data_IF_897614158761
#
_entry.id   IF_897614158761
#
_cell.length_a   1.000
_cell.length_b   1.000
_cell.length_c   1.000
_cell.angle_alpha   90.00
_cell.angle_beta   90.00
_cell.angle_gamma   90.00
#
_symmetry.space_group_name_H-M   'P 1'
#
loop_
_entity.id
_entity.type
_entity.pdbx_description
1 polymer ?
#
# COMPACT_ATOMS: atom_id res chain seq x y z
N UNK A 1 -37.12 -26.89 9.56
CA UNK A 1 -36.06 -26.87 8.45
C UNK A 1 -34.97 -26.95 8.11
N UNK A 2 -34.43 -27.55 6.87
CA UNK A 2 -32.86 -27.68 6.33
C UNK A 2 -32.38 -26.29 7.19
N UNK A 3 -30.99 -26.26 7.24
CA UNK A 3 -30.02 -25.53 6.82
C UNK A 3 -30.07 -24.61 5.46
N UNK A 4 -30.17 -23.17 5.10
CA UNK A 4 -29.86 -22.97 4.23
C UNK A 4 -28.57 -22.52 4.05
N UNK A 5 -27.82 -22.85 2.58
CA UNK A 5 -26.63 -22.10 2.59
C UNK A 5 -27.10 -20.88 1.51
N UNK A 6 -26.56 -19.41 1.61
CA UNK A 6 -26.58 -18.55 1.24
C UNK A 6 -25.71 -18.09 0.74
N UNK A 7 -25.03 -17.61 -0.44
CA UNK A 7 -23.92 -16.81 -0.92
C UNK A 7 -23.87 -15.28 -0.40
N UNK A 8 -24.71 -14.83 0.47
CA UNK A 8 -25.31 -13.31 0.22
C UNK A 8 -25.15 -12.95 1.50
N UNK A 9 -25.09 -11.79 1.53
CA UNK A 9 -25.19 -10.89 3.20
C UNK A 9 -26.24 -10.97 3.66
N UNK A 10 -27.51 -10.59 4.95
CA UNK A 10 -28.67 -10.16 5.30
C UNK A 10 -28.17 -9.18 6.01
N UNK A 11 -29.27 -8.18 6.07
CA UNK A 11 -29.52 -7.11 7.52
C UNK A 11 -29.91 -7.98 8.79
N UNK A 12 -29.44 -6.84 9.48
CA UNK A 12 -29.12 -7.30 11.18
C UNK A 12 -28.27 -8.54 11.23
N UNK A 13 -26.94 -8.25 11.20
CA UNK A 13 -25.99 -9.50 11.07
C UNK A 13 -25.87 -9.00 12.41
N UNK A 14 -25.10 -9.79 13.45
CA UNK A 14 -24.48 -9.83 15.10
C UNK A 14 -22.59 -8.62 14.35
N UNK A 15 -22.16 -8.32 15.19
CA UNK A 15 -20.65 -8.03 15.50
C UNK A 15 -19.67 -9.32 15.22
N UNK A 16 -18.83 -9.74 14.18
CA UNK A 16 -18.47 -11.23 14.19
C UNK A 16 -17.27 -11.48 15.54
N UNK A 17 -17.27 -10.71 16.39
CA UNK A 17 -17.24 -11.08 17.66
C UNK A 17 -17.74 -11.66 18.27
N UNK A 18 -19.67 -11.19 18.22
CA UNK A 18 -20.96 -11.90 18.70
C UNK A 18 -21.13 -13.14 17.93
N UNK A 19 -20.20 -13.87 17.32
CA UNK A 19 -20.77 -14.95 16.33
C UNK A 19 -19.92 -16.30 17.08
N UNK A 20 -21.19 -16.51 17.71
CA UNK A 20 -20.13 -18.57 18.54
C UNK A 20 -19.68 -19.18 17.64
N UNK A 21 -18.69 -19.17 16.96
CA UNK A 21 -18.10 -20.25 15.82
C UNK A 21 -18.28 -21.79 16.24
N UNK A 22 -18.17 -21.90 17.58
CA UNK A 22 -18.34 -23.42 17.78
C UNK A 22 -19.48 -24.50 17.70
N UNK A 23 -20.73 -23.65 17.88
CA UNK A 23 -22.18 -23.91 16.80
C UNK A 23 -22.08 -23.75 15.47
N UNK A 24 -21.60 -23.42 14.71
CA UNK A 24 -21.70 -23.21 13.23
C UNK A 24 -21.38 -24.73 12.65
N UNK A 25 -21.88 -24.79 11.64
CA UNK A 25 -22.09 -26.36 11.33
C UNK A 25 -20.55 -26.36 10.01
N UNK A 26 -20.19 -26.94 9.77
CA UNK A 26 -19.03 -27.28 8.95
C UNK A 26 -18.76 -26.68 7.76
N UNK A 27 -19.56 -26.50 6.88
CA UNK A 27 -19.80 -25.88 5.64
C UNK A 27 -19.87 -24.36 5.80
N UNK A 28 -19.78 -23.92 6.63
CA UNK A 28 -20.02 -22.06 7.72
C UNK A 28 -18.29 -22.58 7.21
N UNK A 29 -16.84 -22.98 7.47
CA UNK A 29 -15.68 -22.95 7.35
C UNK A 29 -15.35 -23.28 5.61
N UNK A 30 -14.27 -22.48 5.60
CA UNK A 30 -13.20 -23.06 4.50
C UNK A 30 -12.51 -23.93 4.04
N UNK A 31 -12.03 -24.34 5.23
CA UNK A 31 -11.51 -25.88 5.56
C UNK A 31 -12.21 -26.28 6.68
N UNK A 32 -13.32 -27.23 5.95
CA UNK A 32 -14.20 -27.95 6.77
C UNK A 32 -13.77 -29.03 7.57
N UNK A 33 -12.64 -29.72 7.26
CA UNK A 33 -12.17 -30.73 8.08
C UNK A 33 -11.26 -30.09 8.98
N UNK A 34 -11.00 -29.25 9.28
CA UNK A 34 -9.87 -28.64 10.52
C UNK A 34 -10.85 -27.78 10.91
N UNK A 35 -11.87 -27.50 10.71
CA UNK A 35 -13.20 -26.22 10.87
C UNK A 35 -12.13 -24.98 11.26
N UNK A 36 -11.55 -24.55 10.12
CA UNK A 36 -10.69 -23.18 9.80
C UNK A 36 -11.39 -22.66 9.30
N UNK A 37 -11.46 -20.94 8.70
CA UNK A 37 -11.73 -19.92 8.27
C UNK A 37 -13.13 -19.67 8.77
N UNK A 38 -13.66 -19.41 9.43
CA UNK A 38 -15.30 -19.56 9.20
C UNK A 38 -15.22 -18.10 8.84
N UNK A 39 -16.52 -17.69 8.16
CA UNK A 39 -17.24 -16.44 7.11
C UNK A 39 -18.80 -17.00 6.94
N UNK A 40 -19.26 -17.39 7.82
CA UNK A 40 -21.01 -17.35 7.69
C UNK A 40 -21.38 -17.52 9.07
N UNK A 41 -22.83 -16.73 9.41
CA UNK A 41 -23.40 -16.82 10.58
C UNK A 41 -24.62 -17.49 10.00
N UNK A 42 -25.75 -17.90 11.05
CA UNK A 42 -26.64 -18.31 10.97
C UNK A 42 -27.65 -17.24 11.35
N UNK A 43 -28.84 -17.16 10.43
CA UNK A 43 -30.34 -16.17 10.94
C UNK A 43 -31.21 -17.14 11.43
N UNK A 44 -32.09 -17.08 12.28
CA UNK A 44 -32.94 -17.46 13.37
C UNK A 44 -32.87 -19.19 13.30
N UNK A 45 -31.60 -20.12 13.56
CA UNK A 45 -31.69 -20.90 13.95
C UNK A 45 -31.75 -21.69 15.00
N UNK A 46 -32.20 -22.71 15.25
CA UNK A 46 -32.05 -23.85 16.08
C UNK A 46 -31.06 -24.44 16.39
N UNK A 47 -30.34 -24.70 17.40
CA UNK A 47 -29.32 -25.33 17.78
C UNK A 47 -29.91 -26.87 18.26
N UNK A 48 -28.90 -28.18 17.86
CA UNK A 48 -29.66 -29.42 18.20
C UNK A 48 -28.79 -30.19 19.32
N UNK A 49 -28.54 -31.08 19.98
CA UNK A 49 -28.51 -31.51 21.55
C UNK A 49 -27.08 -31.73 20.68
N UNK A 50 -25.95 -31.40 19.82
CA UNK A 50 -24.63 -31.78 20.19
C UNK A 50 -24.30 -30.20 20.13
N UNK A 51 -25.14 -29.02 20.25
CA UNK A 51 -24.59 -28.05 20.40
C UNK A 51 -24.18 -26.96 18.85
N UNK A 52 -24.70 -27.53 17.70
CA UNK A 52 -24.43 -27.14 16.33
C UNK A 52 -25.68 -26.80 16.19
N UNK A 53 -26.04 -25.83 14.97
CA UNK A 53 -27.11 -25.28 14.47
C UNK A 53 -27.39 -26.18 13.54
N UNK A 54 -28.71 -26.50 13.32
CA UNK A 54 -29.54 -27.72 12.18
C UNK A 54 -30.87 -26.80 11.51
N UNK A 55 -31.00 -25.84 12.07
CA UNK A 55 -31.66 -25.67 10.91
C UNK A 55 -31.39 -23.92 11.13
N UNK A 56 -32.40 -23.61 10.27
CA UNK A 56 -32.12 -21.56 9.73
C UNK A 56 -31.53 -21.18 8.54
N UNK A 57 -31.05 -20.00 8.43
CA UNK A 57 -30.21 -19.44 7.20
C UNK A 57 -28.97 -19.04 7.38
N UNK A 58 -27.89 -19.57 7.08
CA UNK A 58 -26.58 -19.55 6.46
C UNK A 58 -26.06 -18.83 5.92
N UNK A 59 -25.47 -17.27 6.25
CA UNK A 59 -25.87 -15.93 5.25
C UNK A 59 -23.80 -15.72 5.42
N UNK A 60 -23.34 -15.19 4.44
CA UNK A 60 -21.73 -14.90 4.81
C UNK A 60 -22.25 -13.69 5.46
N UNK A 61 -21.16 -13.88 6.46
CA UNK A 61 -20.86 -12.58 7.40
C UNK A 61 -19.31 -11.39 6.75
N UNK A 62 -19.47 -10.28 6.15
CA UNK A 62 -18.13 -9.89 5.45
C UNK A 62 -16.93 -9.29 6.47
N UNK A 63 -16.96 -9.10 7.96
CA UNK A 63 -15.89 -9.16 8.91
C UNK A 63 -15.86 -10.68 8.97
N UNK A 64 -16.40 -11.57 9.22
CA UNK A 64 -15.94 -13.16 9.33
C UNK A 64 -14.70 -13.47 7.80
N UNK A 65 -15.50 -12.99 6.42
CA UNK A 65 -14.91 -13.31 5.64
C UNK A 65 -13.39 -12.86 5.50
N UNK A 66 -13.54 -11.76 5.55
CA UNK A 66 -12.09 -10.34 5.61
C UNK A 66 -11.01 -11.30 6.79
N UNK A 67 -11.74 -11.48 7.31
CA UNK A 67 -10.56 -12.26 8.71
C UNK A 67 -9.94 -13.56 8.15
N UNK A 68 -11.18 -14.85 7.63
CA UNK A 68 -10.85 -15.68 7.15
C UNK A 68 -9.77 -15.47 5.63
N UNK A 69 -10.13 -14.06 4.99
CA UNK A 69 -8.97 -14.32 4.23
C UNK A 69 -7.72 -13.48 4.43
N UNK A 70 -7.80 -12.79 5.29
CA UNK A 70 -6.50 -12.59 5.90
C UNK A 70 -5.23 -13.76 6.82
N UNK A 71 -6.56 -14.60 7.13
CA UNK A 71 -5.38 -15.68 8.05
C UNK A 71 -4.87 -16.50 7.38
N UNK A 72 -5.72 -16.91 5.79
CA UNK A 72 -5.49 -17.63 5.10
C UNK A 72 -4.32 -17.41 3.81
N UNK A 73 -4.18 -15.99 3.82
CA UNK A 73 -2.71 -15.53 3.31
C UNK A 73 -1.77 -14.75 4.13
N UNK A 74 -1.70 -15.81 5.75
CA UNK A 74 -0.53 -15.86 6.73
C UNK A 74 -0.62 -14.70 7.15
N UNK A 75 -1.91 -13.78 7.44
CA UNK A 75 -1.42 -12.56 8.14
C UNK A 75 -1.27 -12.64 10.25
N UNK A 76 -1.26 -13.95 10.06
CA UNK A 76 -0.80 -14.13 11.78
C UNK A 76 0.19 -15.56 11.95
N UNK A 77 0.09 -16.27 11.21
CA UNK A 77 0.74 -17.47 11.16
C UNK A 77 1.95 -17.67 9.84
N UNK A 78 2.14 -16.57 9.50
CA UNK A 78 3.16 -16.64 8.09
C UNK A 78 3.14 -17.89 7.49
N UNK A 79 2.05 -18.83 7.04
CA UNK A 79 1.69 -19.78 6.38
C UNK A 79 0.61 -19.20 5.84
N UNK A 80 0.34 -19.57 4.39
CA UNK A 80 -0.45 -19.62 3.68
C UNK A 80 -1.27 -20.87 3.91
N UNK A 81 -2.78 -20.85 3.55
CA UNK A 81 -3.77 -21.83 2.99
C UNK A 81 -3.43 -22.79 2.32
N UNK A 82 -4.28 -23.77 2.07
CA UNK A 82 -4.16 -24.62 0.71
C UNK A 82 -4.64 -24.12 -0.71
N UNK A 83 -4.59 -23.80 -1.55
CA UNK A 83 -4.29 -23.06 -2.75
C UNK A 83 -6.37 -23.04 -2.81
N UNK A 84 -6.72 -24.39 -2.39
CA UNK A 84 -8.56 -24.68 -2.66
C UNK A 84 -9.15 -23.76 -1.48
N UNK A 85 -8.24 -23.43 -0.50
CA UNK A 85 -9.03 -22.48 0.67
C UNK A 85 -9.31 -21.60 -0.03
N UNK A 86 -8.54 -20.55 0.06
CA UNK A 86 -7.89 -19.50 -1.16
C UNK A 86 -8.49 -19.23 -2.05
N UNK A 87 -9.19 -20.23 -2.96
CA UNK A 87 -9.80 -20.27 -4.39
C UNK A 87 -11.34 -20.15 -3.72
N UNK A 88 -11.66 -21.31 -2.68
CA UNK A 88 -12.97 -21.01 -1.84
C UNK A 88 -13.58 -19.74 -1.58
N UNK A 89 -12.72 -19.12 -0.14
CA UNK A 89 -12.75 -17.78 0.10
C UNK A 89 -12.72 -16.49 -1.06
N UNK A 90 -11.96 -16.73 -2.19
CA UNK A 90 -12.16 -16.15 -3.32
C UNK A 90 -13.86 -15.67 -4.02
N UNK A 91 -14.18 -16.99 -3.84
CA UNK A 91 -15.32 -17.21 -4.82
C UNK A 91 -16.48 -16.46 -3.44
N UNK A 92 -16.16 -16.34 -2.56
CA UNK A 92 -17.38 -15.48 -1.83
C UNK A 92 -17.21 -14.69 -1.77
N UNK A 93 -15.70 -13.64 -2.12
CA UNK A 93 -15.64 -12.31 -1.85
C UNK A 93 -16.13 -11.84 -3.32
N UNK A 94 -15.94 -12.56 -4.50
CA UNK A 94 -16.72 -12.06 -6.02
C UNK A 94 -18.19 -12.18 -5.63
N UNK A 95 -18.59 -13.01 -5.03
CA UNK A 95 -20.20 -12.91 -4.91
C UNK A 95 -20.28 -12.03 -3.88
N UNK A 96 -20.06 -11.52 -3.26
CA UNK A 96 -20.44 -10.26 -2.26
C UNK A 96 -20.17 -8.73 -2.65
N UNK A 97 -19.52 -9.26 -4.74
CA UNK A 97 -18.50 -8.04 -5.07
C UNK A 97 -17.47 -7.27 -4.49
N UNK A 98 -16.69 -7.93 -3.26
CA UNK A 98 -15.42 -7.51 -2.72
C UNK A 98 -14.42 -7.24 -3.35
N UNK A 99 -14.32 -8.15 -4.83
CA UNK A 99 -13.56 -7.98 -5.81
C UNK A 99 -13.88 -7.43 -6.78
N UNK A 100 -14.86 -6.76 -7.06
CA UNK A 100 -15.48 -6.09 -8.24
C UNK A 100 -15.57 -4.64 -7.39
N UNK A 101 -15.60 -4.44 -6.45
CA UNK A 101 -15.07 -2.93 -5.61
C UNK A 101 -13.71 -2.00 -5.69
N UNK A 102 -12.80 -3.14 -6.44
CA UNK A 102 -11.79 -2.36 -7.49
C UNK A 102 -12.27 -1.27 -8.44
N UNK A 103 -13.77 -1.75 -9.25
CA UNK A 103 -14.27 -0.75 -10.18
C UNK A 103 -15.95 -0.72 -10.19
N UNK A 104 -16.65 -0.07 -8.93
CA UNK A 104 -17.78 0.80 -9.01
C UNK A 104 -17.89 1.25 -7.92
N UNK A 105 -18.14 2.40 -8.24
CA UNK A 105 -18.86 3.60 -7.23
C UNK A 105 -19.85 3.39 -6.55
N UNK A 106 -19.79 3.80 -4.56
CA UNK A 106 -20.53 3.68 -3.84
C UNK A 106 -21.40 4.96 -3.39
N UNK A 107 -22.46 5.18 -3.49
CA UNK A 107 -23.39 6.10 -3.03
C UNK A 107 -23.24 5.74 -1.51
N UNK A 108 -23.38 7.26 -0.62
CA UNK A 108 -23.17 7.38 1.11
C UNK A 108 -24.58 7.16 1.67
N UNK A 109 -25.01 5.82 2.60
CA UNK A 109 -26.22 6.18 3.05
C UNK A 109 -25.31 5.93 4.48
N UNK A 110 -25.36 6.83 5.45
CA UNK A 110 -25.09 6.17 6.93
C UNK A 110 -24.82 5.24 7.27
N UNK A 111 -24.03 4.99 8.21
CA UNK A 111 -23.72 4.69 10.10
C UNK A 111 -22.65 4.75 10.36
N UNK A 112 -21.76 4.94 10.66
CA UNK A 112 -20.47 5.12 11.74
C UNK A 112 -19.80 3.84 11.81
N UNK A 113 -18.94 3.56 11.15
CA UNK A 113 -18.32 2.46 11.80
C UNK A 113 -16.78 2.56 11.40
N UNK A 114 -15.58 2.86 12.28
CA UNK A 114 -14.48 2.73 12.16
C UNK A 114 -13.78 2.19 10.92
N UNK A 115 -13.96 2.65 10.08
CA UNK A 115 -12.84 2.09 9.05
C UNK A 115 -11.17 1.97 9.34
N UNK A 116 -10.99 1.11 10.12
CA UNK A 116 -9.17 0.80 9.89
C UNK A 116 -9.05 0.41 8.13
N UNK A 117 -8.98 1.64 7.57
CA UNK A 117 -8.46 1.50 6.44
C UNK A 117 -6.68 0.52 6.31
N UNK A 118 -6.56 -0.21 4.84
CA UNK A 118 -5.38 -0.63 4.48
C UNK A 118 -4.51 0.32 4.67
N UNK A 119 -3.24 0.23 5.02
CA UNK A 119 -2.32 1.49 5.52
C UNK A 119 -1.76 1.52 3.68
N UNK A 120 -1.50 2.54 3.10
CA UNK A 120 -1.05 3.06 1.75
C UNK A 120 0.39 3.63 2.11
N UNK A 121 0.79 3.42 1.34
CA UNK A 121 2.00 4.17 1.54
C UNK A 121 2.40 4.68 -0.28
N UNK A 122 2.65 5.91 0.37
CA UNK A 122 2.66 6.94 -1.48
C UNK A 122 3.71 7.83 -1.21
N UNK A 123 4.91 7.70 -2.15
CA UNK A 123 5.50 8.19 -2.47
C UNK A 123 5.62 9.66 -3.22
N UNK A 124 6.83 11.11 -2.52
CA UNK A 124 6.18 12.08 -3.57
C UNK A 124 7.38 12.39 -3.65
N UNK A 125 7.54 13.25 -5.19
CA UNK A 125 9.02 13.63 -5.38
C UNK A 125 8.89 14.91 -5.28
N UNK A 126 9.85 14.92 -4.21
CA UNK A 126 10.64 16.47 -4.18
C UNK A 126 11.98 16.26 -3.53
N UNK A 127 13.08 16.89 -4.21
CA UNK A 127 13.98 17.39 -3.27
C UNK A 127 14.21 17.84 -2.06
N UNK A 128 15.20 16.53 -1.51
CA UNK A 128 16.09 17.03 -0.28
C UNK A 128 16.85 17.45 -0.57
N UNK A 129 16.87 19.22 -0.36
CA UNK A 129 17.47 20.39 -0.48
C UNK A 129 18.89 19.95 0.49
N UNK A 130 19.91 19.92 0.13
CA UNK A 130 21.03 19.39 0.96
C UNK A 130 21.56 20.87 0.93
N UNK A 131 21.17 21.97 1.03
CA UNK A 131 21.47 22.57 1.38
C UNK A 131 20.60 23.25 2.81
N UNK A 132 20.56 22.48 3.47
CA UNK A 132 19.25 22.04 4.89
C UNK A 132 20.10 20.84 5.78
N UNK A 133 20.69 19.88 4.95
CA UNK A 133 21.45 18.89 5.73
C UNK A 133 22.78 19.29 6.25
N UNK A 134 22.37 20.33 7.90
CA UNK A 134 23.71 20.29 8.18
C UNK A 134 24.13 18.98 9.15
N UNK A 135 25.63 19.47 9.62
CA UNK A 135 26.05 18.47 10.35
C UNK A 135 24.90 17.74 11.45
N UNK A 136 24.25 18.36 11.73
CA UNK A 136 23.45 18.00 13.14
C UNK A 136 22.65 16.75 13.00
N UNK A 137 22.44 16.72 11.54
CA UNK A 137 21.27 16.02 10.95
C UNK A 137 19.91 16.74 10.70
N UNK A 138 19.37 17.81 10.82
CA UNK A 138 18.43 18.45 10.73
C UNK A 138 18.39 18.45 9.13
N UNK A 139 16.83 18.34 8.68
CA UNK A 139 16.51 18.45 7.37
C UNK A 139 15.04 19.14 7.09
N UNK A 140 15.11 19.61 6.11
CA UNK A 140 13.55 20.05 5.50
C UNK A 140 13.19 19.59 4.07
N UNK A 141 11.73 19.32 3.58
CA UNK A 141 11.58 18.75 2.18
C UNK A 141 9.99 18.99 2.50
N UNK A 142 9.69 19.19 0.82
CA UNK A 142 8.30 18.58 0.49
C UNK A 142 7.77 16.93 1.10
N UNK A 143 6.67 16.58 1.83
CA UNK A 143 6.78 14.98 2.33
C UNK A 143 5.48 14.70 0.45
N UNK A 144 4.28 16.04 0.52
CA UNK A 144 3.76 15.35 -0.46
C UNK A 144 3.32 17.20 -1.65
N UNK A 145 2.83 16.83 -2.30
CA UNK A 145 2.26 18.27 -3.10
C UNK A 145 0.90 18.23 -3.49
N UNK A 146 0.62 19.38 -3.48
CA UNK A 146 -1.16 19.34 -3.40
C UNK A 146 -1.29 20.09 -5.16
N UNK A 147 -2.28 18.84 -5.92
CA UNK A 147 -2.15 18.87 -6.98
C UNK A 147 -1.63 18.23 -8.55
N UNK A 148 -1.83 19.04 -9.55
CA UNK A 148 -0.54 18.14 -10.54
C UNK A 148 -0.99 16.95 -10.93
N UNK A 149 -0.04 16.28 -11.81
CA UNK A 149 -0.06 14.84 -12.24
C UNK A 149 0.10 14.07 -11.30
N UNK A 150 -1.33 13.12 -11.34
CA UNK A 150 -1.03 11.78 -10.24
C UNK A 150 0.06 11.35 -9.99
N UNK A 151 0.02 10.77 -9.30
CA UNK A 151 1.39 9.77 -9.11
C UNK A 151 1.04 8.32 -9.39
N UNK A 152 2.91 7.30 -9.04
CA UNK A 152 2.41 6.18 -9.76
C UNK A 152 1.06 5.20 -9.57
N UNK A 153 0.52 5.95 -8.28
CA UNK A 153 -1.01 5.27 -7.67
C UNK A 153 -2.29 5.53 -8.60
N UNK A 154 -1.67 6.57 -9.36
CA UNK A 154 -3.31 7.23 -9.94
C UNK A 154 -3.98 8.62 -8.95
N UNK A 155 -3.17 8.62 -7.72
CA UNK A 155 -3.76 9.83 -6.95
C UNK A 155 -2.93 10.71 -7.07
N UNK A 156 -3.94 12.12 -6.74
CA UNK A 156 -4.00 13.85 -6.17
C UNK A 156 -4.00 13.51 -5.37
N UNK A 157 -3.37 14.64 -4.44
CA UNK A 157 -3.60 15.25 -2.86
C UNK A 157 -4.18 16.70 -2.94
N UNK A 158 -5.66 16.70 -2.85
CA UNK A 158 -6.48 17.99 -2.86
C UNK A 158 -5.49 18.97 -1.17
N UNK A 159 -5.57 20.32 -1.63
CA UNK A 159 -5.42 21.03 -0.17
C UNK A 159 -6.35 20.41 0.76
N UNK A 160 -6.30 20.74 2.06
CA UNK A 160 -6.81 20.28 3.12
C UNK A 160 -6.48 19.18 3.77
N UNK A 161 -6.06 17.77 2.83
CA UNK A 161 -6.08 15.99 2.93
C UNK A 161 -5.75 15.99 4.51
N UNK A 162 -4.48 16.78 4.78
CA UNK A 162 -4.00 16.74 6.10
C UNK A 162 -4.20 17.65 7.43
N UNK A 163 -5.09 18.56 7.13
CA UNK A 163 -5.44 19.21 7.78
C UNK A 163 -6.10 18.83 9.58
N UNK A 164 -7.05 17.81 8.89
CA UNK A 164 -7.49 16.86 10.11
C UNK A 164 -6.88 16.10 11.44
N UNK A 165 -5.66 15.17 10.45
CA UNK A 165 -4.57 14.50 10.74
C UNK A 165 -3.46 15.26 11.70
N UNK A 166 -2.84 16.29 10.94
CA UNK A 166 -2.13 17.56 11.91
C UNK A 166 -2.60 17.92 13.00
N UNK A 167 -4.41 18.42 12.78
CA UNK A 167 -5.02 19.04 14.25
C UNK A 167 -4.98 18.06 15.21
N UNK A 168 -4.92 16.51 14.69
CA UNK A 168 -5.01 15.21 15.74
C UNK A 168 -3.77 14.96 16.35
N UNK A 169 -2.77 15.51 15.67
CA UNK A 169 -0.95 14.90 16.05
C UNK A 169 -1.26 13.74 15.82
N UNK A 170 -1.20 13.66 14.23
CA UNK A 170 -1.22 12.45 13.90
C UNK A 170 -2.20 11.51 14.20
N UNK A 171 -2.03 10.21 13.22
CA UNK A 171 -2.73 8.54 13.97
C UNK A 171 -3.11 8.82 14.77
N UNK A 172 -4.37 8.63 16.05
CA UNK A 172 -4.74 8.70 17.18
C UNK A 172 -4.09 9.46 17.73
N UNK A 173 -3.42 10.77 17.21
CA UNK A 173 -2.56 11.64 18.63
C UNK A 173 -1.18 10.93 18.65
N UNK A 174 -0.87 10.20 18.07
CA UNK A 174 0.49 9.71 18.24
C UNK A 174 1.87 10.03 17.83
N UNK A 175 1.51 11.61 17.10
CA UNK A 175 2.43 11.71 16.14
C UNK A 175 2.50 11.13 14.85
N UNK A 176 3.26 11.72 13.83
CA UNK A 176 3.75 11.38 12.83
C UNK A 176 4.98 10.90 12.65
N UNK A 177 5.43 9.41 12.61
CA UNK A 177 6.75 8.92 12.24
C UNK A 177 7.62 9.45 11.33
N UNK A 178 9.34 9.69 11.74
CA UNK A 178 9.84 9.16 10.50
C UNK A 178 10.63 7.88 10.88
N UNK A 179 10.35 6.82 9.58
CA UNK A 179 10.99 5.92 9.39
C UNK A 179 11.96 5.77 8.27
N UNK A 180 12.48 4.40 8.61
CA UNK A 180 13.98 4.30 7.36
C UNK A 180 12.98 3.74 6.34
N UNK A 181 12.87 3.98 5.47
CA UNK A 181 12.28 3.11 4.11
C UNK A 181 10.97 2.46 4.07
N UNK A 182 10.06 3.54 5.24
CA UNK A 182 9.16 2.95 5.05
C UNK A 182 8.62 2.13 6.57
N UNK A 183 9.71 1.08 7.29
CA UNK A 183 9.85 0.28 8.01
C UNK A 183 9.70 0.65 9.49
N UNK A 184 8.42 0.32 10.14
CA UNK A 184 7.82 0.72 11.11
C UNK A 184 8.80 0.02 12.21
N UNK A 185 9.79 -0.94 12.20
CA UNK A 185 10.69 -1.25 13.18
C UNK A 185 12.37 -0.45 13.24
N UNK A 186 11.98 0.15 11.92
CA UNK A 186 13.59 1.44 12.55
C UNK A 186 13.07 2.49 11.95
N UNK A 187 12.50 3.31 13.70
CA UNK A 187 12.39 5.18 13.37
C UNK A 187 13.83 5.29 12.82
N UNK A 188 13.80 6.45 12.39
CA UNK A 188 14.97 7.19 11.85
C UNK A 188 14.99 8.62 12.47
N UNK A 189 14.27 9.15 13.41
CA UNK A 189 14.48 10.73 13.83
C UNK A 189 12.95 11.11 14.22
N UNK A 190 13.09 12.61 14.38
CA UNK A 190 11.82 13.19 14.82
C UNK A 190 11.66 14.25 13.39
N UNK A 191 9.94 14.56 13.95
CA UNK A 191 9.34 15.85 13.17
C UNK A 191 9.35 16.54 14.19
N UNK A 192 10.13 17.71 13.43
CA UNK A 192 9.91 19.11 14.64
C UNK A 192 9.13 20.02 13.84
N UNK A 193 8.18 19.59 12.67
CA UNK A 193 7.97 20.85 12.07
C UNK A 193 6.62 19.97 10.98
N UNK A 194 5.94 19.63 10.76
CA UNK A 194 4.80 19.27 9.80
C UNK A 194 3.46 20.50 9.24
N UNK A 195 3.64 20.72 8.60
CA UNK A 195 2.75 21.94 7.86
C UNK A 195 1.97 22.15 6.47
N UNK A 196 1.04 22.27 6.73
CA UNK A 196 0.50 22.01 4.90
C UNK A 196 0.55 23.73 4.66
N UNK A 197 1.11 24.21 3.65
CA UNK A 197 1.08 25.24 2.78
C UNK A 197 0.10 25.00 1.24
N UNK A 198 0.18 26.45 0.52
CA UNK A 198 -0.31 26.17 -0.43
C UNK A 198 0.68 25.41 -1.70
N UNK A 199 1.72 24.85 -1.54
CA UNK A 199 2.14 23.55 -2.21
C UNK A 199 1.99 22.27 -2.20
N UNK A 200 2.07 22.05 -0.87
CA UNK A 200 1.64 20.74 0.25
C UNK A 200 2.35 20.68 1.34
N UNK A 201 2.18 19.46 1.52
CA UNK A 201 2.78 19.30 2.95
C UNK A 201 4.34 19.07 3.35
N UNK A 202 4.46 20.54 3.65
CA UNK A 202 5.95 20.72 3.95
C UNK A 202 6.50 20.59 5.81
N UNK A 203 7.82 19.82 6.12
CA UNK A 203 8.44 19.30 6.77
C UNK A 203 9.55 19.73 7.65
N UNK A 204 10.26 19.93 8.60
CA UNK A 204 11.35 20.12 9.23
C UNK A 204 11.69 18.96 10.09
N UNK A 205 12.44 18.28 10.38
CA UNK A 205 13.09 17.21 11.32
C UNK A 205 14.46 16.77 11.27
N UNK A 206 14.73 15.64 11.93
CA UNK A 206 16.15 15.83 12.29
C UNK A 206 16.34 14.32 12.78
N UNK A 207 17.46 13.73 12.08
CA UNK A 207 17.86 12.19 12.25
C UNK A 207 18.39 11.79 13.48
N UNK A 208 18.22 10.82 13.86
CA UNK A 208 18.52 10.24 15.82
C UNK A 208 20.34 10.48 15.62
N UNK A 209 21.03 10.94 15.31
CA UNK A 209 22.63 10.96 14.51
C UNK A 209 23.56 10.20 15.93
N UNK A 210 22.82 10.01 16.96
CA UNK A 210 23.45 9.29 18.16
C UNK A 210 23.36 7.45 17.73
N UNK A 211 22.30 7.14 16.94
CA UNK A 211 22.61 5.80 16.52
C UNK A 211 22.94 5.85 15.12
N UNK A 212 23.16 4.24 14.94
CA UNK A 212 24.08 4.32 13.84
C UNK A 212 23.40 4.02 12.45
N UNK A 213 21.95 3.59 12.56
CA UNK A 213 21.24 4.30 11.47
C UNK A 213 20.76 5.66 10.86
N UNK A 214 20.82 6.22 12.15
CA UNK A 214 20.25 7.96 11.82
C UNK A 214 21.70 8.48 10.74
N UNK A 215 23.63 8.01 11.56
CA UNK A 215 24.24 8.43 10.75
C UNK A 215 24.35 8.04 9.25
N UNK A 216 23.50 6.50 8.95
CA UNK A 216 24.09 6.34 7.87
C UNK A 216 23.44 7.00 7.29
N UNK A 217 21.95 7.12 7.14
CA UNK A 217 20.84 8.04 6.32
C UNK A 217 21.56 9.39 6.02
N UNK A 218 21.76 9.79 6.95
CA UNK A 218 22.57 11.54 6.95
C UNK A 218 24.02 11.21 6.16
N UNK A 219 24.31 10.62 5.90
CA UNK A 219 25.85 10.25 4.92
C UNK A 219 25.10 9.66 3.39
N UNK A 220 24.20 8.98 3.68
CA UNK A 220 23.42 8.58 2.28
C UNK A 220 22.30 9.19 1.87
N UNK A 221 21.91 10.90 2.54
CA UNK A 221 21.08 11.75 1.62
C UNK A 221 22.21 12.52 1.19
N UNK A 222 23.72 12.40 1.81
CA UNK A 222 24.52 13.61 1.66
C UNK A 222 25.21 13.32 0.55
N UNK A 223 25.31 12.30 0.14
CA UNK A 223 25.60 11.58 -0.79
C UNK A 223 24.47 11.77 -2.24
N UNK A 224 23.45 12.07 -1.99
CA UNK A 224 22.21 12.03 -2.92
C UNK A 224 21.54 10.76 -3.42
N UNK A 225 22.41 9.62 -2.56
CA UNK A 225 21.68 8.37 -2.74
C UNK A 225 19.96 8.20 -2.21
N UNK A 226 19.89 8.95 -0.87
CA UNK A 226 18.42 8.81 -0.42
C UNK A 226 18.23 10.57 -0.86
N UNK A 227 16.85 10.38 -1.88
CA UNK A 227 16.71 11.81 -2.41
C UNK A 227 15.41 12.46 -2.39
N UNK A 228 14.44 11.61 -1.44
CA UNK A 228 12.98 12.41 -1.51
C UNK A 228 12.75 11.34 -0.12
N UNK A 229 11.11 12.01 -0.24
CA UNK A 229 10.39 11.62 1.22
C UNK A 229 9.01 10.85 0.65
N UNK A 230 8.33 10.26 1.56
CA UNK A 230 6.99 9.43 0.98
C UNK A 230 6.28 9.31 2.29
N UNK A 231 5.35 9.18 1.90
CA UNK A 231 3.99 9.24 3.39
C UNK A 231 3.28 8.14 2.88
N UNK A 232 2.91 7.34 4.66
CA UNK A 232 2.55 6.34 5.02
C UNK A 232 1.09 6.76 4.90
N UNK A 233 0.01 6.35 4.92
CA UNK A 233 -1.34 6.83 5.10
C UNK A 233 -2.94 6.34 4.98
N UNK A 234 -3.63 6.57 5.71
CA UNK A 234 -5.04 5.76 5.19
C UNK A 234 -6.22 6.68 4.56
N UNK A 235 -6.57 6.37 3.41
CA UNK A 235 -7.33 7.22 2.80
C UNK A 235 -8.94 7.17 3.54
N UNK A 236 -9.17 8.36 3.92
CA UNK A 236 -10.43 8.72 4.66
C UNK A 236 -11.39 8.97 3.73
N UNK A 237 -11.55 9.66 2.95
CA UNK A 237 -12.19 10.62 1.92
C UNK A 237 -11.35 10.92 0.60
N UNK A 238 -12.04 10.56 -0.28
CA UNK A 238 -11.20 10.61 -1.72
C UNK A 238 -12.57 10.64 -2.35
N UNK A 239 -12.85 10.81 -3.76
CA UNK A 239 -13.35 10.59 -5.17
C UNK A 239 -12.15 10.41 -6.12
N UNK A 240 -12.94 9.89 -7.36
CA UNK A 240 -12.26 9.75 -8.61
C UNK A 240 -13.02 10.98 -9.90
N UNK A 241 -11.56 11.29 -10.73
CA UNK A 241 -12.44 11.63 -11.81
C UNK A 241 -11.85 10.90 -13.14
N UNK A 242 -12.44 11.12 -14.00
CA UNK A 242 -12.09 10.48 -15.51
C UNK A 242 -11.53 11.86 -16.44
N UNK A 243 -10.87 12.24 -16.66
CA UNK A 243 -10.81 13.06 -17.61
C UNK A 243 -11.09 12.99 -19.02
N UNK A 244 -11.88 14.01 -19.44
CA UNK A 244 -12.44 13.62 -20.65
C UNK A 244 -11.14 13.49 -22.09
N UNK A 245 -11.89 12.25 -22.62
CA UNK A 245 -10.37 11.40 -23.96
C UNK A 245 -9.35 10.80 -23.20
N UNK A 246 -9.73 10.43 -21.97
CA UNK A 246 -8.76 9.18 -21.04
C UNK A 246 -9.59 8.54 -20.48
N UNK A 247 -9.42 6.93 -20.63
CA UNK A 247 -10.55 5.92 -19.70
C UNK A 247 -9.70 5.78 -18.21
N UNK A 248 -8.54 6.61 -18.54
CA UNK A 248 -8.21 6.28 -17.19
C UNK A 248 -8.64 7.03 -15.73
N UNK A 249 -9.14 6.28 -14.62
CA UNK A 249 -9.57 7.30 -13.42
C UNK A 249 -8.69 7.66 -12.66
N UNK A 250 -8.42 9.02 -12.09
CA UNK A 250 -7.86 9.45 -11.00
C UNK A 250 -8.35 9.80 -10.29
N UNK A 251 -7.65 9.74 -8.91
CA UNK A 251 -8.22 9.29 -7.07
C UNK A 251 -7.60 10.47 -6.52
N UNK A 252 -9.10 11.31 -5.96
CA UNK A 252 -8.74 12.71 -5.45
C UNK A 252 -8.79 12.67 -3.90
N UNK A 253 -7.74 12.76 -3.10
CA UNK A 253 -7.66 12.52 -1.68
C UNK A 253 -8.26 13.76 -1.31
N UNK A 254 -9.53 13.66 -0.53
CA UNK A 254 -9.83 14.94 0.13
C UNK A 254 -9.32 15.01 1.39
N UNK A 255 -9.00 13.76 2.24
CA UNK A 255 -8.74 13.57 3.49
C UNK A 255 -8.24 12.23 3.90
N UNK A 256 -6.75 12.50 4.61
CA UNK A 256 -6.01 11.45 4.70
C UNK A 256 -5.88 11.30 6.79
N UNK A 257 -6.10 9.91 7.06
CA UNK A 257 -4.78 10.01 8.27
C UNK A 257 -3.53 9.69 8.00
N UNK A 258 -2.47 10.35 8.60
CA UNK A 258 -1.28 10.58 8.20
C UNK A 258 -0.27 9.29 9.60
N UNK A 259 0.61 8.64 9.11
CA UNK A 259 0.93 7.62 9.93
C UNK A 259 2.83 7.97 10.19
N UNK A 260 3.23 7.91 9.00
CA UNK A 260 4.74 8.59 8.84
C UNK A 260 5.13 9.26 7.55
N UNK A 261 6.18 9.62 7.66
CA UNK A 261 7.05 10.30 6.51
C UNK A 261 8.40 9.78 6.81
N UNK A 262 8.86 9.28 5.64
CA UNK A 262 10.28 8.15 5.36
C UNK A 262 11.06 8.64 4.35
N UNK A 263 11.88 9.03 4.45
CA UNK A 263 13.54 9.36 3.90
C UNK A 263 13.50 7.90 3.15
N UNK A 264 13.25 8.26 1.39
CA UNK A 264 13.49 7.27 0.58
C UNK A 264 14.48 7.20 -0.44
N UNK A 265 14.68 6.09 -0.83
CA UNK A 265 15.79 6.06 -1.98
C UNK A 265 15.69 6.70 -3.46
N UNK A 266 13.86 5.96 -3.77
CA UNK A 266 13.24 5.94 -5.03
C UNK A 266 11.66 6.54 -4.18
N UNK A 267 11.66 7.97 -4.58
CA UNK A 267 10.40 8.35 -4.48
C UNK A 267 9.37 7.89 -6.01
N UNK A 268 8.17 8.20 -5.03
CA UNK A 268 7.26 7.58 -6.55
C UNK A 268 7.76 8.41 -7.77
N UNK A 269 7.44 7.80 -9.02
CA UNK A 269 7.89 8.22 -10.18
C UNK A 269 6.70 8.73 -10.71
N UNK A 270 6.61 9.92 -11.27
CA UNK A 270 5.13 10.19 -12.14
C UNK A 270 4.23 8.89 -12.80
N UNK A 271 3.11 9.15 -12.94
CA UNK A 271 2.40 7.73 -13.61
C UNK A 271 3.31 8.38 -15.24
N UNK A 272 3.78 9.35 -15.87
CA UNK A 272 3.99 9.05 -17.24
C UNK A 272 5.47 8.52 -17.18
N UNK A 273 6.31 8.69 -16.24
CA UNK A 273 7.67 7.33 -16.12
C UNK A 273 7.14 6.12 -15.84
N UNK A 274 6.19 5.56 -15.61
CA UNK A 274 5.80 3.99 -15.69
C UNK A 274 5.45 3.66 -16.72
N UNK A 275 4.69 4.50 -17.63
CA UNK A 275 4.72 4.34 -19.05
C UNK A 275 5.87 4.28 -19.84
N UNK A 276 7.04 4.57 -19.76
CA UNK A 276 8.23 4.12 -19.89
C UNK A 276 8.57 3.10 -19.24
N UNK A 277 8.41 2.47 -18.51
CA UNK A 277 8.60 1.13 -17.71
C UNK A 277 8.04 -0.10 -19.00
N UNK A 278 7.34 0.65 -19.51
CA UNK A 278 6.27 -0.45 -21.27
C UNK A 278 7.85 0.06 -22.10
N UNK A 279 8.01 1.09 -22.12
CA UNK A 279 8.86 1.13 -23.11
C UNK A 279 10.79 0.63 -23.21
N UNK A 280 11.15 0.64 -21.40
CA UNK A 280 12.27 0.10 -20.93
C UNK A 280 12.48 -1.56 -21.65
N UNK A 281 11.15 -2.14 -21.79
CA UNK A 281 11.38 -3.45 -22.60
C UNK A 281 11.96 -3.56 -23.84
N UNK A 282 11.54 -2.30 -24.83
CA UNK A 282 11.61 -1.90 -26.03
C UNK A 282 13.26 -1.35 -26.16
N UNK A 283 13.88 -1.10 -25.37
CA UNK A 283 15.01 -0.24 -25.17
C UNK A 283 16.12 -1.51 -25.70
N UNK A 284 17.08 -1.56 -26.82
CA UNK A 284 18.30 -2.24 -27.02
C UNK A 284 19.70 -1.78 -26.19
N UNK A 285 19.94 -0.54 -26.54
CA UNK A 285 20.77 0.24 -25.79
C UNK A 285 20.72 1.27 -24.91
N UNK A 286 21.72 1.13 -24.31
CA UNK A 286 22.37 1.98 -23.33
C UNK A 286 21.88 3.75 -23.36
N UNK A 287 21.93 3.94 -24.94
CA UNK A 287 22.03 5.26 -25.43
C UNK A 287 20.24 5.07 -25.59
N UNK A 288 19.38 3.82 -25.69
CA UNK A 288 17.95 4.40 -26.14
C UNK A 288 17.41 4.31 -24.67
N UNK A 289 17.95 3.54 -23.69
CA UNK A 289 17.70 3.78 -22.22
C UNK A 289 17.73 5.64 -21.81
N UNK A 290 18.61 5.80 -22.10
CA UNK A 290 19.36 7.27 -21.29
C UNK A 290 18.03 8.02 -21.49
N UNK A 291 17.79 7.84 -22.91
CA UNK A 291 16.85 8.75 -24.38
C UNK A 291 15.41 8.74 -23.78
N UNK A 292 14.91 7.11 -23.61
CA UNK A 292 13.92 6.86 -23.30
C UNK A 292 13.48 7.80 -21.53
N UNK A 293 14.73 7.51 -20.77
CA UNK A 293 14.69 7.85 -19.39
C UNK A 293 14.62 9.33 -19.55
N UNK A 294 14.93 10.35 -20.27
CA UNK A 294 15.06 11.81 -20.16
C UNK A 294 14.11 12.31 -20.78
N UNK A 295 13.31 11.50 -21.77
CA UNK A 295 12.42 11.79 -22.55
C UNK A 295 10.86 11.98 -21.34
N UNK A 296 10.85 11.05 -20.59
CA UNK A 296 10.48 10.53 -19.17
C UNK A 296 10.41 11.55 -18.39
N UNK A 297 11.33 12.32 -18.42
CA UNK A 297 11.36 13.31 -17.55
C UNK A 297 12.40 12.68 -16.48
N UNK A 298 13.10 12.46 -16.43
CA UNK A 298 14.74 12.18 -16.01
C UNK A 298 15.50 13.36 -15.93
N UNK A 299 16.14 13.66 -15.31
CA UNK A 299 17.19 14.69 -15.31
C UNK A 299 18.54 13.80 -16.17
N UNK A 300 19.37 14.61 -17.19
CA UNK A 300 19.72 13.55 -18.05
C UNK A 300 21.54 13.07 -16.91
N UNK A 301 21.60 13.28 -15.57
CA UNK A 301 22.28 13.00 -14.62
C UNK A 301 21.70 11.04 -14.08
N UNK A 302 20.67 11.22 -14.17
CA UNK A 302 19.91 9.89 -13.27
C UNK A 302 19.52 9.18 -14.37
N UNK A 303 19.02 9.67 -16.07
CA UNK A 303 18.83 8.92 -16.90
C UNK A 303 20.40 8.06 -17.48
N UNK A 304 21.09 8.36 -17.08
CA UNK A 304 22.79 8.33 -17.43
C UNK A 304 23.03 7.11 -16.39
N UNK A 305 22.64 7.56 -14.90
CA UNK A 305 23.17 6.50 -14.23
C UNK A 305 22.33 5.47 -14.18
N UNK A 306 20.88 4.88 -14.16
CA UNK A 306 20.52 4.45 -14.11
C UNK A 306 20.73 3.37 -16.07
N UNK A 307 20.45 4.66 -16.69
CA UNK A 307 21.21 3.47 -18.24
C UNK A 307 22.46 2.80 -17.67
N UNK A 308 22.99 3.20 -17.20
CA UNK A 308 24.76 2.59 -16.70
C UNK A 308 24.29 1.12 -15.95
N UNK A 309 23.78 1.28 -14.60
CA UNK A 309 23.45 0.34 -14.21
C UNK A 309 22.82 -1.05 -14.94
N UNK A 310 21.67 -0.61 -16.03
CA UNK A 310 21.32 -1.80 -16.39
C UNK A 310 22.00 -2.18 -18.17
N UNK A 311 23.60 -1.28 -18.15
CA UNK A 311 24.32 -1.78 -19.30
C UNK A 311 24.88 -3.34 -19.25
N UNK A 312 24.68 -4.04 -18.74
CA UNK A 312 25.29 -5.46 -18.26
C UNK A 312 23.83 -6.35 -18.89
N UNK A 313 22.90 -6.10 -18.50
CA UNK A 313 21.19 -6.38 -18.68
C UNK A 313 21.00 -6.30 -20.14
N UNK A 314 21.64 -5.36 -20.74
CA UNK A 314 21.08 -4.46 -22.18
C UNK A 314 22.07 -5.52 -23.22
N UNK A 315 23.35 -6.06 -22.29
CA UNK A 315 24.19 -6.81 -23.87
C UNK A 315 24.08 -7.97 -23.44
N UNK A 316 23.14 -8.59 -22.50
CA UNK A 316 23.32 -9.95 -22.86
C UNK A 316 21.96 -10.32 -23.53
N UNK A 317 22.20 -11.60 -24.19
CA UNK A 317 20.82 -12.02 -25.16
C UNK A 317 20.16 -13.16 -25.02
N UNK A 318 18.67 -12.63 -24.33
CA UNK A 318 18.07 -14.01 -23.94
C UNK A 318 17.48 -13.55 -22.86
N UNK A 319 16.95 -14.46 -22.44
CA UNK A 319 16.13 -14.81 -20.95
C UNK A 319 17.39 -13.96 -20.24
N UNK A 320 18.44 -14.05 -20.25
CA UNK A 320 18.85 -13.52 -19.06
C UNK A 320 18.92 -11.73 -18.65
N UNK A 321 18.91 -11.30 -19.71
CA UNK A 321 19.22 -9.74 -20.36
C UNK A 321 17.68 -9.56 -19.73
N UNK A 322 16.55 -10.11 -20.14
CA UNK A 322 15.11 -9.85 -20.11
C UNK A 322 15.06 -9.96 -18.77
N UNK A 323 15.77 -11.17 -17.82
CA UNK A 323 15.49 -10.78 -16.34
C UNK A 323 15.98 -9.79 -16.11
N UNK A 324 17.24 -9.34 -16.04
CA UNK A 324 17.75 -8.22 -15.51
C UNK A 324 17.07 -6.88 -15.88
N UNK A 325 16.25 -6.82 -17.07
CA UNK A 325 15.48 -5.70 -17.33
C UNK A 325 14.20 -5.86 -16.49
N UNK A 326 13.50 -6.76 -16.38
CA UNK A 326 12.92 -7.07 -15.57
C UNK A 326 12.97 -6.50 -14.36
N UNK A 327 13.76 -6.81 -13.63
CA UNK A 327 14.31 -7.01 -11.88
C UNK A 327 14.55 -5.32 -12.03
N UNK A 328 15.14 -4.73 -12.91
CA UNK A 328 15.24 -3.03 -12.83
C UNK A 328 13.72 -2.37 -13.02
N UNK A 329 12.61 -3.10 -14.21
CA UNK A 329 11.91 -2.47 -13.99
C UNK A 329 10.49 -2.90 -13.16
N UNK A 330 11.00 -3.82 -12.07
CA UNK A 330 10.54 -4.13 -11.00
C UNK A 330 10.89 -3.08 -9.64
N UNK A 331 12.22 -2.89 -9.73
CA UNK A 331 12.33 -1.83 -8.73
C UNK A 331 12.06 -0.78 -8.91
N UNK A 332 11.85 -0.29 -10.57
CA UNK A 332 11.18 0.90 -10.90
C UNK A 332 9.38 0.70 -10.05
N UNK A 333 9.09 -0.41 -10.62
CA UNK A 333 7.48 -0.75 -10.44
C UNK A 333 7.60 -0.70 -8.82
N UNK A 334 8.29 -1.02 -7.81
CA UNK A 334 7.78 -2.42 -7.03
C UNK A 334 8.65 -1.33 -5.82
N UNK A 335 8.72 -0.09 -5.25
CA UNK A 335 9.36 0.20 -4.42
C UNK A 335 8.16 0.32 -3.06
N UNK A 336 8.09 -1.06 -2.56
CA UNK A 336 8.08 -1.62 -1.59
C UNK A 336 8.23 -3.46 -1.26
N UNK A 337 9.73 -3.35 -1.04
CA UNK A 337 10.08 -4.69 -0.80
C UNK A 337 11.86 -4.55 -0.94
N UNK A 338 12.53 -4.19 0.24
CA UNK A 338 13.75 -4.34 1.16
C UNK A 338 14.56 -5.38 0.14
N UNK A 339 15.87 -5.08 -0.10
CA UNK A 339 16.83 -5.74 -1.04
C UNK A 339 17.73 -6.66 0.11
N UNK A 340 17.22 -6.52 1.21
CA UNK A 340 17.68 -7.70 2.13
C UNK A 340 16.62 -9.06 2.43
N UNK A 341 15.93 -8.84 2.10
CA UNK A 341 15.19 -10.29 1.90
C UNK A 341 15.77 -11.50 0.84
N UNK A 342 15.97 -10.35 -0.27
CA UNK A 342 16.54 -11.52 -1.66
C UNK A 342 18.13 -11.78 -1.00
N UNK A 343 18.55 -10.73 -0.86
CA UNK A 343 20.38 -11.34 0.03
C UNK A 343 20.55 -12.15 1.14
N UNK A 344 19.46 -12.75 1.75
CA UNK A 344 19.08 -13.44 2.74
C UNK A 344 19.02 -15.04 1.91
N UNK A 345 18.17 -14.93 1.10
CA UNK A 345 17.39 -15.94 0.67
C UNK A 345 18.84 -17.03 -0.58
N UNK A 346 19.68 -16.55 -0.50
CA UNK A 346 20.71 -17.10 -1.87
C UNK A 346 22.04 -16.33 -1.75
N UNK A 347 22.56 -16.59 -0.35
CA UNK A 347 24.01 -16.98 0.19
C UNK A 347 23.47 -17.87 1.26
#
# INVERSE_FOLDING_TARGET
MALTHNSSVAGGEPKWSAVDKTRLPDNAFADQKNRKYPHHWVKNGEVGDDGVYVSGDMYLHPGGLDAAWAAANGARSGQEASPEVVAHLQKHRRALGLDDKADADFDDGETGEVFCGRRENKAFPFELKADGLDETGTFSGYASMFGGKPDTYGDIVDAGAFAETLAKGGRNGTGVAMLWQHRSDEPLGVWDEIVEDKKGLKVSGRLAMATQRGREAHELMKMGAIRGLSIGYDALDFYYETPKGNDQKIRHLKKVELWEISPVTFPALTRAQIAVVKGLREARTERELERALREAGLSRQDALYLAGLCRTSLRESGAEGARGLEAVAAALRGVNLSLDVYRRLHA
#
